data_IF_279604377164
#
_entry.id   IF_279604377164
#
_cell.length_a   1.000
_cell.length_b   1.000
_cell.length_c   1.000
_cell.angle_alpha   90.00
_cell.angle_beta   90.00
_cell.angle_gamma   90.00
#
_symmetry.space_group_name_H-M   'P 1'
#
loop_
_entity.id
_entity.type
_entity.pdbx_description
1 polymer ?
#
# COMPACT_ATOMS: atom_id res chain seq x y z
N UNK A 1 14.95 -3.31 9.82
CA UNK A 1 14.34 -3.70 10.07
C UNK A 1 14.35 -5.18 10.11
N UNK A 2 14.80 -5.78 9.66
CA UNK A 2 15.44 -7.19 9.11
C UNK A 2 16.51 -7.64 9.99
N UNK A 3 17.47 -7.06 10.58
CA UNK A 3 18.06 -7.43 11.54
C UNK A 3 17.54 -7.30 12.98
N UNK A 4 16.16 -7.19 13.09
CA UNK A 4 15.43 -7.84 14.87
C UNK A 4 15.21 -8.81 14.79
N UNK A 5 14.87 -9.77 13.18
CA UNK A 5 14.45 -11.47 13.70
C UNK A 5 15.64 -12.12 13.18
N UNK A 6 16.21 -13.02 13.82
CA UNK A 6 17.06 -13.97 13.32
C UNK A 6 16.30 -15.25 12.82
N UNK A 7 14.80 -15.30 13.18
CA UNK A 7 14.15 -16.47 12.63
C UNK A 7 13.25 -15.81 11.25
N UNK A 8 12.32 -16.45 10.81
CA UNK A 8 11.27 -16.06 10.35
C UNK A 8 10.84 -14.55 10.23
N UNK A 9 10.01 -14.08 9.30
CA UNK A 9 9.67 -12.86 9.73
C UNK A 9 8.43 -13.01 9.53
N UNK A 10 7.01 -12.74 10.06
CA UNK A 10 5.56 -13.09 10.03
C UNK A 10 4.83 -11.89 10.20
N UNK A 11 4.18 -10.98 9.53
CA UNK A 11 3.42 -9.97 9.44
C UNK A 11 1.77 -9.72 9.51
N UNK A 12 1.34 -9.83 10.56
CA UNK A 12 0.18 -9.54 10.79
C UNK A 12 -0.59 -9.00 9.96
N UNK A 13 -1.52 -8.97 9.12
CA UNK A 13 -2.46 -8.44 7.85
C UNK A 13 -3.84 -8.87 8.72
N UNK A 14 -4.68 -7.43 8.81
CA UNK A 14 -5.92 -6.88 8.89
C UNK A 14 -6.43 -6.54 7.97
N UNK A 15 -8.13 -6.61 8.27
CA UNK A 15 -9.25 -5.99 7.46
C UNK A 15 -9.04 -6.78 5.98
N UNK A 16 -9.13 -8.50 6.10
CA UNK A 16 -8.19 -9.21 5.00
C UNK A 16 -9.15 -10.62 5.49
N UNK A 17 -10.45 -11.45 4.49
CA UNK A 17 -10.82 -12.63 4.96
C UNK A 17 -9.87 -13.65 4.45
N UNK A 18 -9.39 -14.48 4.62
CA UNK A 18 -8.63 -15.06 4.16
C UNK A 18 -9.84 -16.31 3.68
N UNK A 19 -10.15 -17.06 2.21
CA UNK A 19 -10.84 -17.85 2.27
C UNK A 19 -10.04 -19.34 2.06
N UNK A 20 -9.01 -19.67 2.07
CA UNK A 20 -7.86 -20.65 2.44
C UNK A 20 -7.80 -21.03 3.84
N UNK A 21 -7.32 -21.55 4.84
CA UNK A 21 -6.76 -21.88 5.23
C UNK A 21 -5.22 -21.38 5.54
N UNK A 22 -4.64 -21.92 4.46
CA UNK A 22 -3.17 -21.69 3.85
C UNK A 22 -2.78 -21.66 2.49
N UNK A 23 -2.27 -20.67 2.23
CA UNK A 23 -2.00 -20.21 0.67
C UNK A 23 -0.19 -20.03 0.63
N UNK A 24 0.36 -21.32 -0.20
CA UNK A 24 1.43 -21.04 -0.71
C UNK A 24 1.78 -19.83 -1.79
N UNK A 25 2.53 -18.60 -1.73
CA UNK A 25 2.90 -17.46 -2.43
C UNK A 25 3.79 -17.73 -3.12
N UNK A 26 5.10 -18.73 -2.91
CA UNK A 26 5.91 -19.20 -3.93
C UNK A 26 6.97 -18.98 -3.46
N UNK A 27 8.19 -19.18 -3.37
CA UNK A 27 9.49 -18.49 -2.90
C UNK A 27 9.99 -18.89 -1.54
N UNK A 28 8.74 -19.91 -0.84
CA UNK A 28 9.04 -19.83 -0.06
C UNK A 28 7.70 -19.14 1.34
N UNK A 29 7.60 -18.39 0.82
CA UNK A 29 6.36 -17.59 1.53
C UNK A 29 4.59 -17.90 1.27
N UNK A 30 4.42 -17.51 2.64
CA UNK A 30 3.03 -18.38 2.85
C UNK A 30 2.33 -17.36 3.31
N UNK A 31 0.79 -17.41 3.61
CA UNK A 31 0.10 -16.29 4.31
C UNK A 31 -1.18 -17.47 4.64
N UNK A 32 -1.52 -17.07 6.06
CA UNK A 32 -2.33 -18.49 6.42
C UNK A 32 -3.11 -17.68 7.33
N UNK A 33 -4.65 -18.00 7.59
CA UNK A 33 -5.44 -18.01 8.44
C UNK A 33 -5.02 -17.62 9.99
N UNK A 34 -5.16 -16.82 10.51
CA UNK A 34 -5.18 -16.57 12.41
C UNK A 34 -6.29 -15.65 12.94
N UNK A 35 -5.89 -15.62 14.05
CA UNK A 35 -6.26 -15.10 14.96
C UNK A 35 -5.45 -14.14 16.08
N UNK A 36 -5.06 -13.01 15.83
CA UNK A 36 -4.37 -12.59 17.31
C UNK A 36 -5.24 -10.68 17.45
N UNK A 37 -4.99 -10.82 19.27
CA UNK A 37 -5.99 -9.21 19.15
C UNK A 37 -4.74 -8.48 19.66
N UNK A 38 -4.09 -7.59 19.24
CA UNK A 38 -3.19 -7.02 19.71
C UNK A 38 -3.66 -5.75 20.60
N UNK A 39 -3.03 -5.23 21.34
CA UNK A 39 -3.22 -4.36 21.86
C UNK A 39 -2.34 -2.98 23.05
N UNK A 40 -2.18 -2.00 23.14
CA UNK A 40 -1.77 -1.35 23.66
C UNK A 40 -2.63 -0.36 24.41
N UNK A 41 -2.13 -0.18 25.28
CA UNK A 41 -3.44 0.11 26.31
C UNK A 41 -2.51 1.16 27.60
N UNK A 42 -1.30 1.32 27.71
CA UNK A 42 -0.94 2.25 28.77
C UNK A 42 0.36 3.35 27.76
N UNK A 43 0.43 4.97 28.25
CA UNK A 43 1.41 5.06 27.71
C UNK A 43 2.17 5.51 29.35
N UNK A 44 3.25 5.27 28.99
CA UNK A 44 4.63 5.60 29.76
C UNK A 44 4.45 7.25 30.30
N UNK A 45 4.28 7.75 31.35
CA UNK A 45 4.46 9.16 31.64
C UNK A 45 5.30 9.67 32.76
N UNK A 46 6.06 10.76 32.93
CA UNK A 46 7.28 10.72 34.38
C UNK A 46 7.37 12.30 34.16
N UNK A 47 7.56 12.48 35.40
CA UNK A 47 8.01 13.97 35.62
C UNK A 47 9.39 14.26 34.92
N UNK A 48 9.28 15.42 34.55
CA UNK A 48 10.90 15.82 34.50
C UNK A 48 12.14 15.42 35.40
N UNK A 49 13.64 14.96 35.16
CA UNK A 49 14.57 14.89 36.01
C UNK A 49 14.69 15.91 36.73
N UNK A 50 14.96 16.26 37.78
CA UNK A 50 15.69 17.03 38.80
C UNK A 50 16.90 18.17 38.29
N UNK A 51 17.07 19.08 38.16
CA UNK A 51 18.44 19.51 37.83
C UNK A 51 19.63 18.64 37.94
N UNK A 52 20.31 18.47 36.75
CA UNK A 52 21.62 17.96 37.16
C UNK A 52 21.56 16.45 36.96
N UNK A 53 20.14 15.44 37.18
CA UNK A 53 20.21 14.33 37.21
C UNK A 53 19.51 13.61 35.74
N UNK A 54 19.58 12.63 36.12
CA UNK A 54 18.72 11.26 35.12
C UNK A 54 17.46 10.93 35.44
N UNK A 55 16.71 10.70 33.96
CA UNK A 55 14.98 10.73 34.89
C UNK A 55 15.13 9.73 36.10
N UNK A 56 14.36 9.93 36.95
CA UNK A 56 14.47 9.23 37.82
C UNK A 56 13.02 7.57 37.58
N UNK A 57 13.07 6.72 37.66
CA UNK A 57 11.90 6.05 38.04
C UNK A 57 11.07 6.61 39.64
N UNK A 58 9.93 5.94 39.73
CA UNK A 58 9.24 4.99 38.97
C UNK A 58 8.85 6.07 37.77
N UNK A 59 8.92 5.14 36.89
CA UNK A 59 7.65 5.29 35.48
C UNK A 59 5.99 5.07 36.15
N UNK A 60 5.23 6.06 35.85
CA UNK A 60 3.69 6.12 36.11
C UNK A 60 3.06 5.50 34.85
N UNK A 61 2.31 4.26 34.92
CA UNK A 61 1.17 4.20 33.82
C UNK A 61 0.51 5.35 34.11
N UNK A 62 -0.05 5.97 32.76
CA UNK A 62 -1.08 6.47 32.77
C UNK A 62 -2.44 6.20 31.02
N UNK A 63 -3.41 6.24 31.91
CA UNK A 63 -4.25 5.56 31.02
C UNK A 63 -4.43 6.35 29.39
N UNK A 64 -4.03 5.80 28.80
CA UNK A 64 -4.56 6.56 26.88
C UNK A 64 -5.63 6.77 26.84
N UNK A 65 -5.92 7.73 26.36
CA UNK A 65 -7.46 7.81 25.33
C UNK A 65 -7.20 7.15 24.12
N UNK A 66 -5.97 6.75 23.28
CA UNK A 66 -5.99 6.20 22.25
C UNK A 66 -5.89 4.80 22.01
N UNK A 67 -6.22 3.92 22.50
CA UNK A 67 -5.75 2.73 22.60
C UNK A 67 -5.27 2.25 21.11
N UNK A 68 -4.25 1.90 20.83
CA UNK A 68 -3.92 0.63 19.98
C UNK A 68 -4.76 -0.49 19.62
N UNK A 69 -5.62 -0.86 18.99
CA UNK A 69 -6.38 -2.20 18.87
C UNK A 69 -6.48 -2.86 18.09
N UNK A 70 -5.99 -3.90 17.43
CA UNK A 70 -5.92 -4.28 16.28
C UNK A 70 -6.60 -5.83 16.19
N UNK A 71 -7.46 -6.19 15.26
CA UNK A 71 -7.61 -7.57 15.22
C UNK A 71 -6.64 -8.27 14.00
N UNK A 72 -5.69 -9.25 13.98
CA UNK A 72 -4.84 -9.88 12.74
C UNK A 72 -5.66 -11.03 12.44
N UNK A 73 -5.88 -11.04 11.08
CA UNK A 73 -6.75 -12.07 10.28
C UNK A 73 -5.98 -13.21 9.57
N UNK A 74 -4.58 -12.46 9.22
CA UNK A 74 -4.04 -13.07 8.45
C UNK A 74 -2.36 -13.12 8.91
N UNK A 75 -1.52 -14.37 8.84
CA UNK A 75 -0.09 -14.53 9.19
C UNK A 75 0.62 -14.32 8.02
N UNK A 76 1.19 -13.88 7.74
CA UNK A 76 2.76 -13.77 6.20
C UNK A 76 3.67 -14.11 6.80
N UNK A 77 4.10 -15.52 6.31
CA UNK A 77 5.38 -15.75 6.62
C UNK A 77 6.47 -15.00 5.60
N UNK A 78 7.52 -14.81 5.92
CA UNK A 78 8.64 -14.50 5.13
C UNK A 78 10.14 -15.58 5.60
N UNK A 79 10.43 -16.27 4.94
CA UNK A 79 11.38 -17.17 5.59
C UNK A 79 12.93 -16.56 5.98
N UNK A 80 13.77 -16.93 6.90
CA UNK A 80 14.83 -16.44 7.35
C UNK A 80 16.01 -16.26 6.15
N UNK A 81 16.11 -17.18 5.17
CA UNK A 81 17.06 -17.03 4.32
C UNK A 81 16.62 -16.41 3.32
N UNK A 82 15.58 -15.25 3.09
CA UNK A 82 15.44 -13.79 2.63
C UNK A 82 16.09 -13.05 2.91
N UNK A 83 16.82 -12.30 1.98
CA UNK A 83 16.70 -10.48 2.18
C UNK A 83 15.57 -10.03 2.02
N UNK A 84 16.01 -8.80 2.69
CA UNK A 84 14.84 -7.53 2.60
C UNK A 84 13.25 -7.84 2.86
N UNK A 85 12.95 -8.53 3.79
CA UNK A 85 11.73 -9.81 4.37
C UNK A 85 10.84 -8.45 4.66
N UNK A 86 10.80 -7.60 5.02
CA UNK A 86 10.00 -6.49 5.45
C UNK A 86 9.56 -6.05 4.18
N UNK A 87 10.34 -5.25 3.11
CA UNK A 87 10.27 -4.94 1.78
C UNK A 87 9.35 -5.89 1.38
N UNK A 88 9.52 -7.17 1.33
CA UNK A 88 8.57 -8.30 0.53
C UNK A 88 7.21 -8.43 1.34
N UNK A 89 7.22 -8.48 2.80
CA UNK A 89 5.69 -8.07 3.27
C UNK A 89 5.01 -6.81 2.94
N UNK A 90 6.02 -6.05 2.80
CA UNK A 90 4.98 -4.41 2.56
C UNK A 90 4.62 -4.71 0.82
N UNK A 91 5.01 -5.50 -0.19
CA UNK A 91 4.96 -5.52 -1.46
C UNK A 91 3.90 -6.44 -1.26
N UNK A 92 3.50 -7.38 -0.56
CA UNK A 92 2.46 -8.44 -0.69
C UNK A 92 1.21 -7.63 -0.43
N UNK A 93 1.21 -7.02 0.90
CA UNK A 93 0.24 -6.06 1.58
C UNK A 93 -0.21 -5.12 0.88
N UNK A 94 0.73 -4.24 0.02
CA UNK A 94 0.43 -3.83 -1.38
C UNK A 94 -0.47 -4.09 -2.22
N UNK A 95 0.06 -5.27 -2.62
CA UNK A 95 -1.00 -6.23 -4.06
C UNK A 95 -2.32 -6.38 -2.85
N UNK A 96 -2.01 -6.88 -1.95
CA UNK A 96 -3.31 -7.20 -1.06
C UNK A 96 -4.30 -5.94 -1.44
N UNK A 97 -3.99 -5.09 -0.79
CA UNK A 97 -4.64 -4.04 -1.74
C UNK A 97 -5.09 -3.19 -2.29
N UNK A 98 -4.48 -3.68 -4.06
CA UNK A 98 -4.51 -3.59 -4.86
C UNK A 98 -5.52 -3.81 -5.52
N UNK A 99 -5.53 -5.43 -5.18
CA UNK A 99 -6.35 -6.86 -5.59
C UNK A 99 -7.29 -6.92 -4.93
N UNK A 100 -7.49 -6.88 -3.53
CA UNK A 100 -8.69 -7.65 -2.46
C UNK A 100 -9.05 -6.03 -1.25
N UNK A 101 -8.30 -5.52 -0.98
CA UNK A 101 -9.40 -4.69 -0.02
C UNK A 101 -7.93 -3.69 0.45
N UNK A 102 -8.80 -1.95 0.28
CA UNK A 102 -7.43 -0.83 -0.03
C UNK A 102 -7.17 -1.01 1.54
N UNK A 103 -8.32 -1.28 2.09
CA UNK A 103 -8.12 -1.14 3.80
C UNK A 103 -7.47 -1.98 4.35
N UNK A 104 -6.99 -3.15 3.83
CA UNK A 104 -5.77 -3.69 4.35
C UNK A 104 -4.54 -3.42 5.34
N UNK A 105 -4.28 -3.89 6.10
CA UNK A 105 -3.21 -3.28 6.83
C UNK A 105 -1.79 -4.19 7.43
N UNK A 106 -0.94 -3.87 7.24
CA UNK A 106 0.25 -4.61 8.60
C UNK A 106 0.18 -3.87 9.56
N UNK A 107 -0.49 -4.60 10.67
CA UNK A 107 -1.22 -4.60 11.75
C UNK A 107 0.77 -4.09 12.46
N UNK A 108 1.32 -5.26 12.44
CA UNK A 108 2.65 -5.74 13.40
C UNK A 108 3.23 -6.59 12.44
N UNK A 109 4.54 -6.89 12.75
CA UNK A 109 5.47 -7.93 12.50
C UNK A 109 5.95 -8.42 13.90
N UNK A 110 6.41 -10.10 14.12
CA UNK A 110 6.82 -10.51 14.85
C UNK A 110 7.67 -11.84 14.43
N UNK A 111 8.87 -11.76 15.30
CA UNK A 111 9.73 -13.07 15.10
C UNK A 111 9.10 -14.61 15.67
N UNK A 112 7.49 -15.07 15.51
CA UNK A 112 6.78 -15.92 15.79
C UNK A 112 5.88 -16.06 15.29
N UNK A 113 5.29 -16.96 15.10
CA UNK A 113 3.65 -17.39 14.10
C UNK A 113 2.89 -16.43 15.13
N UNK A 114 1.85 -15.70 14.93
CA UNK A 114 0.83 -14.91 15.90
C UNK A 114 -0.12 -15.99 16.66
N UNK A 115 -0.44 -17.51 15.97
CA UNK A 115 -0.95 -18.37 16.78
C UNK A 115 -0.16 -19.07 17.89
N UNK A 116 1.25 -18.65 17.92
CA UNK A 116 2.38 -18.95 18.46
C UNK A 116 2.66 -18.57 19.79
N UNK A 117 2.07 -17.15 19.32
CA UNK A 117 3.03 -16.13 20.58
C UNK A 117 2.92 -16.51 22.03
N UNK A 118 1.18 -16.57 22.44
CA UNK A 118 0.84 -17.70 23.63
C UNK A 118 1.96 -18.59 24.53
N UNK A 119 2.94 -18.95 23.61
CA UNK A 119 3.36 -20.59 24.42
C UNK A 119 4.88 -19.92 23.88
N UNK A 120 5.55 -18.66 23.50
CA UNK A 120 6.54 -18.39 23.68
C UNK A 120 6.77 -17.80 25.07
N UNK A 121 8.09 -18.02 25.54
CA UNK A 121 8.96 -17.76 26.89
C UNK A 121 8.96 -16.13 26.77
N UNK A 122 9.19 -15.45 28.14
CA UNK A 122 8.88 -14.46 28.31
C UNK A 122 10.10 -13.25 27.95
N UNK A 123 10.24 -12.20 27.29
CA UNK A 123 11.22 -11.73 26.46
C UNK A 123 11.59 -12.69 25.29
N UNK A 124 11.24 -13.50 24.84
CA UNK A 124 11.65 -14.45 23.56
C UNK A 124 10.77 -13.94 22.14
N UNK A 125 9.77 -13.73 22.52
CA UNK A 125 8.58 -12.72 21.02
C UNK A 125 8.96 -11.07 21.53
N UNK A 126 9.30 -11.19 19.84
CA UNK A 126 9.20 -9.44 19.59
C UNK A 126 8.14 -9.36 18.71
N UNK A 127 6.87 -8.50 19.14
CA UNK A 127 6.20 -7.58 18.71
C UNK A 127 7.01 -6.06 18.53
N UNK A 128 6.65 -5.57 16.75
CA UNK A 128 6.99 -4.54 16.25
C UNK A 128 5.09 -4.05 15.50
N UNK A 129 4.65 -2.81 16.62
CA UNK A 129 3.77 -2.23 15.78
C UNK A 129 3.81 -1.41 14.37
N UNK A 130 3.33 -1.43 13.14
CA UNK A 130 3.93 -0.83 12.07
C UNK A 130 2.74 0.12 11.44
N UNK A 131 1.32 -0.38 10.83
CA UNK A 131 0.62 0.41 10.63
C UNK A 131 -0.56 0.86 11.47
N UNK A 132 -0.17 1.56 12.74
CA UNK A 132 -1.13 1.77 13.73
C UNK A 132 -2.00 3.11 13.66
N UNK A 133 -1.33 3.85 12.94
CA UNK A 133 -2.52 5.31 13.04
C UNK A 133 -3.65 4.86 12.48
N UNK A 134 -4.59 5.56 12.66
CA UNK A 134 -6.27 5.57 11.72
C UNK A 134 -6.26 5.40 10.12
N UNK A 135 -7.54 4.97 9.93
CA UNK A 135 -7.29 5.31 8.20
C UNK A 135 -8.16 6.57 8.62
N UNK A 136 -8.06 7.54 7.73
CA UNK A 136 -8.55 8.66 7.86
C UNK A 136 -9.46 8.60 6.40
N UNK A 137 -8.80 7.87 5.23
CA UNK A 137 -10.07 8.03 4.16
C UNK A 137 -10.86 6.59 3.63
N UNK A 138 -11.25 6.05 4.28
CA UNK A 138 -11.64 4.75 4.15
C UNK A 138 -12.43 4.49 2.61
N UNK A 139 -10.68 3.92 2.03
CA UNK A 139 -11.29 2.92 0.63
C UNK A 139 -11.40 2.08 0.97
N UNK A 140 -12.89 1.68 0.94
CA UNK A 140 -13.65 0.15 1.41
C UNK A 140 -13.84 -0.95 -0.02
N UNK A 141 -13.15 -1.96 -0.16
CA UNK A 141 -13.98 -2.87 -0.93
C UNK A 141 -15.07 -3.03 -0.62
N UNK A 142 -16.26 -3.05 -1.69
CA UNK A 142 -17.39 -4.20 -1.18
C UNK A 142 -17.41 -5.54 -1.04
N UNK A 143 -15.99 -6.54 -1.15
CA UNK A 143 -15.43 -7.23 -1.03
C UNK A 143 -14.16 -7.65 -0.52
N UNK A 144 -14.35 -7.93 0.94
CA UNK A 144 -12.94 -8.07 1.44
C UNK A 144 -11.84 -9.56 1.30
N UNK A 145 -12.91 -10.66 1.11
CA UNK A 145 -12.19 -12.10 0.58
C UNK A 145 -11.07 -12.32 -0.11
N UNK A 146 -10.31 -12.41 0.35
CA UNK A 146 -9.09 -13.17 -0.24
C UNK A 146 -9.31 -14.58 -0.76
N UNK A 147 -9.71 -14.86 -2.09
CA UNK A 147 -10.08 -15.94 -2.56
C UNK A 147 -9.07 -16.98 -3.49
N UNK A 148 -8.97 -17.61 -3.47
CA UNK A 148 -7.61 -18.52 -3.88
C UNK A 148 -7.18 -18.04 -5.22
N UNK A 149 -8.45 -17.29 -6.21
CA UNK A 149 -7.67 -17.09 -7.54
C UNK A 149 -6.93 -15.51 -7.39
N UNK A 150 -7.60 -14.55 -6.56
CA UNK A 150 -7.01 -13.36 -6.04
C UNK A 150 -5.01 -14.19 -5.68
N UNK A 151 -5.35 -14.30 -4.56
CA UNK A 151 -4.09 -15.06 -4.15
C UNK A 151 -2.82 -15.79 -5.06
N UNK A 152 -3.58 -16.50 -6.15
CA UNK A 152 -2.59 -17.26 -7.08
C UNK A 152 -2.46 -15.76 -7.85
N UNK A 153 -3.13 -14.75 -8.24
CA UNK A 153 -2.95 -14.01 -9.05
C UNK A 153 -1.60 -13.25 -7.86
N UNK A 154 -1.69 -13.29 -6.99
CA UNK A 154 -0.56 -12.16 -5.85
C UNK A 154 0.34 -13.51 -6.13
N UNK A 155 0.12 -14.42 -6.05
CA UNK A 155 1.73 -15.43 -6.49
C UNK A 155 2.30 -15.15 -7.16
N UNK A 156 1.89 -15.05 -8.62
CA UNK A 156 2.71 -15.18 -10.47
C UNK A 156 2.91 -13.74 -10.46
N UNK A 157 2.82 -12.73 -9.38
CA UNK A 157 3.06 -11.32 -10.18
C UNK A 157 4.04 -10.58 -8.37
N UNK A 158 4.17 -10.93 -7.55
CA UNK A 158 4.82 -10.90 -6.47
C UNK A 158 5.80 -10.29 -6.33
N UNK A 159 6.53 -11.46 -6.88
CA UNK A 159 8.38 -11.43 -7.40
C UNK A 159 8.68 -10.51 -8.16
N UNK A 160 8.20 -10.05 -9.47
CA UNK A 160 7.75 -9.23 -10.27
C UNK A 160 7.92 -7.88 -9.98
N UNK A 161 6.62 -7.89 -9.13
CA UNK A 161 6.23 -6.21 -8.51
C UNK A 161 7.30 -5.79 -7.97
N UNK A 162 7.94 -6.79 -6.80
CA UNK A 162 8.94 -6.29 -6.19
C UNK A 162 10.54 -5.75 -6.48
N UNK A 163 10.41 -6.75 -7.82
CA UNK A 163 12.06 -5.86 -8.81
C UNK A 163 11.57 -4.58 -8.69
N UNK A 164 9.95 -4.49 -9.79
CA UNK A 164 9.52 -2.82 -10.49
C UNK A 164 9.92 -1.89 -9.21
N UNK A 165 9.45 -1.89 -7.83
CA UNK A 165 9.37 -0.86 -6.70
C UNK A 165 10.71 -0.87 -6.59
N UNK A 166 11.99 -1.62 -6.59
CA UNK A 166 13.36 -1.76 -6.25
C UNK A 166 13.53 -0.70 -7.44
N UNK A 167 13.39 -1.19 -8.83
CA UNK A 167 14.09 -0.65 -9.88
C UNK A 167 13.88 0.43 -10.65
N UNK A 168 12.14 0.98 -10.42
CA UNK A 168 11.62 2.29 -11.23
C UNK A 168 11.29 2.74 -9.90
N UNK A 169 11.93 4.00 -9.59
CA UNK A 169 11.25 4.91 -8.76
C UNK A 169 10.24 5.69 -8.66
N UNK A 170 9.36 5.46 -9.92
CA UNK A 170 8.39 5.91 -10.71
C UNK A 170 6.92 5.48 -10.22
N UNK A 171 7.21 3.75 -10.52
CA UNK A 171 6.60 2.94 -9.81
C UNK A 171 6.31 2.34 -8.49
N UNK A 172 7.88 2.69 -7.68
CA UNK A 172 7.49 2.73 -6.23
C UNK A 172 6.58 3.81 -5.43
N UNK A 173 6.79 5.09 -6.21
CA UNK A 173 5.90 6.24 -5.27
C UNK A 173 4.38 5.95 -5.85
N UNK A 174 4.19 5.22 -7.01
CA UNK A 174 2.58 4.66 -7.37
C UNK A 174 2.14 3.87 -6.04
N UNK A 175 3.05 2.58 -5.79
CA UNK A 175 3.22 1.89 -4.75
C UNK A 175 2.79 2.58 -3.86
N UNK A 176 3.53 3.35 -3.21
CA UNK A 176 3.51 4.45 -2.08
C UNK A 176 2.42 4.54 -2.04
N UNK A 177 1.58 6.11 -2.88
CA UNK A 177 0.42 6.70 -2.99
C UNK A 177 -0.59 5.75 -2.67
N UNK A 178 -0.79 4.21 -3.20
CA UNK A 178 -1.81 3.67 -2.85
C UNK A 178 -1.62 2.94 -1.21
N UNK A 179 -0.79 2.69 -1.15
CA UNK A 179 -0.35 2.25 0.25
C UNK A 179 -0.73 3.34 1.41
N UNK A 180 -0.24 4.06 1.59
CA UNK A 180 0.33 5.54 2.53
C UNK A 180 -1.27 6.11 2.33
N UNK A 181 -2.04 6.74 0.97
CA UNK A 181 -2.91 7.31 1.09
C UNK A 181 -3.94 7.56 2.05
N UNK A 182 -4.82 6.19 2.29
CA UNK A 182 -5.61 6.00 3.35
C UNK A 182 -5.79 6.76 4.64
N UNK A 183 -4.18 6.50 5.57
CA UNK A 183 -3.84 7.52 6.50
C UNK A 183 -3.31 8.98 6.54
N UNK A 184 -3.37 9.55 5.42
CA UNK A 184 -3.40 11.10 5.22
C UNK A 184 -4.47 11.90 5.99
N UNK A 185 -4.43 12.77 6.65
CA UNK A 185 -5.51 13.44 7.25
C UNK A 185 -6.33 14.34 6.62
N UNK A 186 -5.75 14.12 5.28
CA UNK A 186 -6.29 15.63 4.21
C UNK A 186 -6.63 15.04 3.10
N UNK A 187 -7.89 15.33 2.43
CA UNK A 187 -8.43 14.34 1.04
C UNK A 187 -7.53 15.29 -0.12
N UNK A 188 -6.92 16.80 -0.28
CA UNK A 188 -6.23 17.55 -1.39
C UNK A 188 -5.23 16.93 -0.93
N UNK A 189 -4.38 16.38 -0.35
CA UNK A 189 -3.21 15.82 -0.07
C UNK A 189 -2.83 14.72 -0.53
N UNK A 190 -4.10 13.81 -0.30
CA UNK A 190 -4.32 12.15 -1.11
C UNK A 190 -4.68 12.63 -2.66
N UNK A 191 -5.78 13.31 -2.59
CA UNK A 191 -6.04 13.68 -4.27
C UNK A 191 -4.43 14.01 -5.13
N UNK A 192 -3.38 15.16 -4.58
CA UNK A 192 -2.16 15.88 -5.29
C UNK A 192 -1.46 14.45 -4.93
N UNK A 193 -1.27 13.92 -3.96
CA UNK A 193 0.01 12.40 -3.97
C UNK A 193 -0.79 11.36 -5.34
N UNK A 194 -1.86 11.37 -5.40
CA UNK A 194 -2.27 10.32 -6.63
C UNK A 194 -2.00 10.36 -8.00
N UNK A 195 -2.36 11.88 -7.81
CA UNK A 195 -1.87 12.46 -9.33
C UNK A 195 -0.64 12.84 -9.75
N UNK A 196 0.34 12.73 -8.29
CA UNK A 196 1.83 13.09 -8.48
C UNK A 196 2.54 11.01 -9.04
N UNK A 197 1.91 10.50 -8.35
CA UNK A 197 2.07 8.72 -8.78
C UNK A 197 2.12 8.95 -10.49
N UNK A 198 0.55 9.60 -10.99
CA UNK A 198 0.17 9.47 -12.46
C UNK A 198 1.30 9.99 -13.37
N UNK A 199 1.72 11.02 -12.43
CA UNK A 199 2.57 12.27 -13.41
C UNK A 199 3.77 11.81 -13.85
N UNK A 200 4.54 10.85 -12.67
CA UNK A 200 5.71 10.74 -12.65
C UNK A 200 6.02 9.28 -13.71
N UNK A 201 4.13 8.62 -13.64
CA UNK A 201 4.18 7.69 -15.07
C UNK A 201 4.13 7.90 -15.91
N UNK A 202 3.31 8.83 -16.73
CA UNK A 202 2.77 9.56 -17.53
C UNK A 202 3.36 10.86 -17.62
N UNK A 203 4.38 11.41 -17.14
CA UNK A 203 4.48 12.77 -17.93
C UNK A 203 6.17 12.85 -18.39
N UNK A 204 5.78 12.66 -19.78
CA UNK A 204 7.30 13.11 -20.54
C UNK A 204 7.77 14.59 -20.67
N UNK A 205 7.39 16.00 -19.92
CA UNK A 205 7.50 16.98 -20.34
C UNK A 205 6.36 17.60 -19.54
N UNK A 206 7.19 19.26 -19.23
CA UNK A 206 5.95 20.45 -18.24
C UNK A 206 5.07 21.07 -19.33
N UNK A 207 5.54 20.82 -20.93
CA UNK A 207 4.26 21.23 -20.95
C UNK A 207 2.90 20.70 -21.74
N UNK A 208 1.81 21.70 -21.43
CA UNK A 208 0.38 20.83 -21.87
C UNK A 208 0.25 19.93 -21.10
N UNK A 209 0.60 19.78 -19.55
CA UNK A 209 0.39 18.63 -18.98
C UNK A 209 -0.58 17.84 -18.64
N UNK A 210 -1.86 18.65 -18.47
CA UNK A 210 -3.04 18.03 -18.78
C UNK A 210 -2.86 17.15 -19.76
N UNK A 211 -3.57 17.79 -20.84
CA UNK A 211 -3.42 17.07 -22.37
C UNK A 211 -2.87 16.00 -22.50
N UNK A 212 -1.36 16.00 -22.39
CA UNK A 212 -0.08 14.88 -22.21
C UNK A 212 -0.57 13.90 -21.49
N UNK A 213 -0.88 13.97 -19.96
CA UNK A 213 -1.08 13.05 -18.68
C UNK A 213 -2.28 12.40 -19.22
N UNK A 214 -3.00 13.24 -19.85
CA UNK A 214 -4.96 12.69 -20.34
C UNK A 214 -4.42 11.58 -21.43
N UNK A 215 -3.83 12.22 -22.08
CA UNK A 215 -3.88 11.31 -23.57
C UNK A 215 -2.77 9.93 -23.67
N UNK A 216 -1.73 9.82 -22.65
CA UNK A 216 -0.87 9.02 -22.60
C UNK A 216 -1.62 7.88 -21.43
N UNK A 217 -2.22 8.29 -20.62
CA UNK A 217 -2.71 7.16 -19.72
C UNK A 217 -4.10 6.62 -20.87
N UNK A 218 -4.46 7.06 -21.11
CA UNK A 218 -6.12 6.76 -22.22
C UNK A 218 -5.58 5.81 -23.01
N UNK A 219 -4.54 6.31 -23.80
CA UNK A 219 -3.54 5.22 -24.75
C UNK A 219 -2.97 3.95 -24.47
N UNK A 220 -2.35 4.46 -23.02
CA UNK A 220 -2.08 3.52 -22.23
C UNK A 220 -2.99 2.26 -21.69
N UNK A 221 -3.86 2.26 -21.60
CA UNK A 221 -5.54 1.67 -20.73
C UNK A 221 -6.01 1.24 -21.93
N UNK A 222 -6.56 1.47 -23.17
CA UNK A 222 -7.44 1.66 -24.13
C UNK A 222 -6.94 1.14 -25.50
N UNK A 223 -7.30 0.65 -26.39
CA UNK A 223 -7.35 0.68 -28.14
C UNK A 223 -7.68 1.89 -28.72
N UNK A 224 -6.89 2.06 -30.14
CA UNK A 224 -8.00 3.63 -30.19
C UNK A 224 -8.87 3.21 -31.08
N UNK A 225 -9.85 4.26 -30.31
CA UNK A 225 -11.48 4.38 -30.66
C UNK A 225 -12.06 4.98 -29.59
N UNK A 226 -13.55 4.47 -29.91
CA UNK A 226 -14.41 5.79 -28.89
C UNK A 226 -14.24 5.81 -27.22
N UNK A 227 -13.91 4.51 -26.73
CA UNK A 227 -14.00 4.48 -25.20
C UNK A 227 -12.33 4.94 -24.95
N UNK A 228 -11.13 5.42 -25.87
CA UNK A 228 -9.77 5.59 -25.65
C UNK A 228 -10.68 7.49 -25.58
N UNK A 229 -11.03 7.92 -25.78
CA UNK A 229 -11.48 8.83 -26.35
C UNK A 229 -12.11 9.49 -24.70
N UNK A 230 -13.10 8.69 -24.45
CA UNK A 230 -14.48 8.92 -23.49
C UNK A 230 -13.23 8.87 -22.00
N UNK A 231 -12.49 8.09 -21.80
CA UNK A 231 -10.99 7.54 -20.84
C UNK A 231 -10.55 9.36 -20.79
N UNK A 232 -10.06 9.32 -22.14
CA UNK A 232 -9.25 11.03 -22.16
C UNK A 232 -10.04 12.52 -21.52
N UNK A 233 -11.10 12.41 -21.41
CA UNK A 233 -11.70 13.07 -21.39
C UNK A 233 -12.19 13.10 -19.50
N UNK A 234 -12.57 11.78 -19.30
CA UNK A 234 -12.94 11.73 -17.66
C UNK A 234 -11.51 12.14 -17.02
N UNK A 235 -10.23 11.54 -17.24
CA UNK A 235 -8.97 12.06 -16.95
C UNK A 235 -8.34 13.09 -16.97
N UNK A 236 -8.92 13.70 -17.89
CA UNK A 236 -8.54 15.64 -18.17
C UNK A 236 -9.60 15.89 -17.10
N UNK A 237 -10.78 16.26 -16.90
CA UNK A 237 -11.27 16.18 -15.72
C UNK A 237 -10.93 16.17 -14.34
N UNK A 238 -10.59 15.21 -13.61
CA UNK A 238 -10.07 14.44 -12.75
C UNK A 238 -9.03 15.44 -12.70
N UNK A 239 -8.38 15.48 -13.59
CA UNK A 239 -6.75 16.32 -13.67
C UNK A 239 -7.18 17.99 -12.92
N UNK A 240 -8.24 18.44 -13.94
CA UNK A 240 -8.88 19.62 -13.13
C UNK A 240 -9.10 19.93 -11.48
N UNK A 241 -9.56 19.04 -11.01
CA UNK A 241 -9.78 18.30 -9.52
C UNK A 241 -8.31 18.67 -8.88
N UNK A 242 -7.57 17.51 -9.28
CA UNK A 242 -5.48 17.82 -9.01
C UNK A 242 -5.53 19.49 -8.81
N UNK A 243 -5.92 20.25 -9.93
CA UNK A 243 -5.29 21.45 -10.03
C UNK A 243 -5.94 22.43 -9.14
N UNK A 244 -7.06 22.21 -8.55
CA UNK A 244 -7.58 23.04 -7.84
C UNK A 244 -7.47 22.43 -5.95
N UNK A 245 -7.33 21.49 -5.87
CA UNK A 245 -7.07 20.80 -4.88
C UNK A 245 -5.27 21.36 -4.37
N UNK A 246 -4.60 21.50 -5.24
CA UNK A 246 -3.00 22.08 -4.94
C UNK A 246 -3.01 23.89 -4.60
N UNK A 247 -4.17 24.04 -5.37
CA UNK A 247 -4.86 26.04 -5.48
C UNK A 247 -5.19 25.85 -3.91
N UNK A 248 -5.02 25.28 -3.09
CA UNK A 248 -6.45 25.72 -1.93
C UNK A 248 -7.85 25.81 -2.16
N UNK A 249 -8.22 25.49 -3.53
CA UNK A 249 -9.46 25.71 -3.58
C UNK A 249 -10.33 24.29 -3.35
N UNK A 250 -10.68 24.24 -2.53
CA UNK A 250 -11.84 22.29 -2.69
C UNK A 250 -12.85 22.64 -3.57
N UNK A 251 -12.74 22.26 -4.91
CA UNK A 251 -14.10 22.43 -5.95
C UNK A 251 -14.17 20.53 -6.44
N UNK A 252 -13.34 19.92 -5.26
CA UNK A 252 -13.46 18.22 -5.12
C UNK A 252 -14.49 17.98 -4.33
N UNK A 253 -14.62 16.42 -4.89
CA UNK A 253 -15.50 15.79 -3.74
C UNK A 253 -14.93 14.18 -3.18
N UNK A 254 -15.42 13.28 -2.76
CA UNK A 254 -14.70 12.24 -2.13
C UNK A 254 -14.61 11.00 -3.44
N UNK A 255 -15.92 11.68 -4.22
CA UNK A 255 -16.37 10.15 -5.86
C UNK A 255 -15.12 10.89 -6.52
N UNK A 256 -14.37 12.50 -6.35
CA UNK A 256 -13.11 12.17 -7.71
C UNK A 256 -11.80 11.85 -7.25
N UNK A 257 -11.62 11.53 -5.54
CA UNK A 257 -10.60 10.88 -5.01
C UNK A 257 -10.96 9.34 -5.62
N UNK A 258 -12.03 8.91 -5.10
CA UNK A 258 -12.14 7.33 -5.50
C UNK A 258 -12.16 7.28 -7.14
N UNK A 259 -12.24 7.71 -8.15
CA UNK A 259 -11.88 7.63 -9.33
C UNK A 259 -10.64 7.75 -9.79
N UNK A 260 -9.89 9.10 -8.96
CA UNK A 260 -8.22 8.57 -9.17
C UNK A 260 -7.86 7.92 -8.87
N UNK A 261 -7.99 7.14 -7.98
CA UNK A 261 -7.52 6.35 -6.78
C UNK A 261 -7.85 4.49 -8.23
N UNK A 262 -8.90 4.83 -8.76
CA UNK A 262 -9.50 3.24 -9.25
C UNK A 262 -8.62 3.65 -10.82
N UNK A 263 -8.50 4.55 -11.08
CA UNK A 263 -7.67 4.88 -12.12
C UNK A 263 -6.13 4.44 -12.21
N UNK A 264 -5.32 5.47 -10.84
CA UNK A 264 -4.38 4.80 -10.64
C UNK A 264 -4.00 3.00 -10.37
N UNK A 265 -4.91 2.52 -9.44
CA UNK A 265 -5.01 0.89 -9.87
C UNK A 265 -5.45 0.58 -10.76
N UNK A 266 -5.89 0.92 -11.70
CA UNK A 266 -5.95 -0.02 -13.17
C UNK A 266 -4.49 0.22 -14.00
N UNK A 267 -3.98 1.62 -13.72
CA UNK A 267 -2.66 1.80 -14.21
C UNK A 267 -1.80 0.78 -13.90
N UNK A 268 -1.34 0.92 -12.41
CA UNK A 268 -0.83 -0.32 -12.00
C UNK A 268 -0.71 -1.68 -12.21
N UNK A 269 -2.04 -2.10 -12.31
CA UNK A 269 -2.83 -3.40 -12.34
C UNK A 269 -2.01 -3.85 -13.94
N UNK A 270 -1.87 -2.67 -14.89
CA UNK A 270 -2.04 -3.01 -16.10
C UNK A 270 -0.05 -3.22 -16.45
N UNK A 271 0.59 -2.33 -15.26
CA UNK A 271 2.49 -2.62 -15.58
C UNK A 271 2.16 -3.84 -14.72
N UNK A 272 1.62 -4.34 -13.62
CA UNK A 272 2.41 -5.23 -13.19
C UNK A 272 1.76 -6.98 -13.72
N UNK A 273 0.89 -6.76 -14.37
CA UNK A 273 0.19 -8.12 -15.07
C UNK A 273 1.25 -7.99 -16.68
N UNK A 274 2.06 -6.55 -17.27
CA UNK A 274 2.43 -6.57 -18.50
C UNK A 274 4.24 -6.51 -17.75
N UNK A 275 4.57 -6.78 -16.40
CA UNK A 275 5.43 -6.71 -16.27
C UNK A 275 6.44 -6.14 -15.91
N UNK A 276 6.26 -4.64 -17.05
CA UNK A 276 7.54 -3.37 -17.26
C UNK A 276 6.63 -2.66 -16.95
N UNK A 277 7.25 -1.52 -16.34
CA UNK A 277 6.96 0.44 -16.52
C UNK A 277 7.12 0.66 -17.98
N UNK A 278 6.07 1.14 -18.83
CA UNK A 278 6.42 1.88 -20.17
C UNK A 278 7.38 2.84 -19.78
N UNK A 279 8.47 2.81 -20.94
CA UNK A 279 9.40 3.84 -21.13
C UNK A 279 8.42 5.25 -21.84
N UNK A 280 9.09 6.32 -22.14
CA UNK A 280 8.47 7.56 -22.53
C UNK A 280 8.32 7.37 -24.40
N UNK A 281 9.17 6.60 -24.96
CA UNK A 281 8.72 6.62 -26.37
C UNK A 281 8.10 5.10 -26.28
N UNK A 282 7.67 4.68 -25.51
CA UNK A 282 6.78 3.42 -25.77
C UNK A 282 5.46 3.80 -25.95
N UNK A 283 4.99 4.92 -24.68
CA UNK A 283 3.96 6.06 -24.33
C UNK A 283 3.62 6.43 -25.84
N UNK A 284 4.36 7.61 -26.15
CA UNK A 284 4.48 8.14 -27.54
C UNK A 284 3.94 7.11 -28.22
N UNK A 285 4.62 6.40 -28.56
CA UNK A 285 4.22 5.07 -29.94
C UNK A 285 2.69 5.06 -29.78
N UNK A 286 2.74 4.70 -28.51
CA UNK A 286 0.98 4.15 -28.52
C UNK A 286 0.19 5.09 -28.21
N UNK A 287 0.38 6.58 -28.39
CA UNK A 287 -0.46 7.46 -29.04
C UNK A 287 -0.67 7.65 -30.27
N UNK A 288 0.28 7.56 -30.90
CA UNK A 288 0.40 7.71 -32.21
C UNK A 288 -0.29 5.88 -33.28
N UNK A 289 -0.65 4.97 -31.92
CA UNK A 289 -1.33 4.35 -32.89
C UNK A 289 -0.16 3.23 -33.07
N UNK A 290 1.11 2.96 -32.66
CA UNK A 290 2.54 2.50 -33.03
C UNK A 290 1.55 1.21 -32.35
N UNK A 291 2.21 -0.07 -32.67
CA UNK A 291 2.32 -1.42 -31.79
C UNK A 291 3.24 -1.48 -31.61
N UNK A 292 3.81 -1.58 -30.09
CA UNK A 292 4.53 -2.27 -29.06
C UNK A 292 5.44 -3.58 -29.74
N UNK A 293 6.36 -3.56 -30.43
CA UNK A 293 7.05 -3.91 -31.68
C UNK A 293 7.75 -5.66 -30.02
#
# INVERSE_FOLDING_TARGET
MDDFFDGDLHAGISNIVLEPEDFDLGEGVTIRKTYAHLMAHFVMAFAPPPPNSFHPGPWKAAKGTSSFAVDIAADLCIPSDREKRFSIAQTIAFMLRLGINPAAVVAAVANHPFTSLKGVPDNEAIIIPIETLPRMFPLSSENDVATVESLEWIKDHWVSTHALIQEYPEFALAAAAISTGQFVHNAALILVSLWAALEALFSPSTAELKFRVSALIASYLEPPGEERYTLQRRVAKLYDKRSSAAHGQPSFRSQDILDTFNLLRRVITSIIENRHVPTKEELEKRLFGCSSG
#
